data_IF_869860679160
#
_entry.id   IF_869860679160
#
_cell.length_a   1.000
_cell.length_b   1.000
_cell.length_c   1.000
_cell.angle_alpha   90.00
_cell.angle_beta   90.00
_cell.angle_gamma   90.00
#
_symmetry.space_group_name_H-M   'P 1'
#
loop_
_entity.id
_entity.type
_entity.pdbx_description
1 polymer ?
#
# COMPACT_ATOMS: atom_id res chain seq x y z
N UNK A 1 23.02 -1.26 -3.18
CA UNK A 1 22.53 -0.07 -2.71
C UNK A 1 21.62 -0.70 -1.80
N UNK A 2 21.50 0.08 -1.10
CA UNK A 2 20.32 -0.14 -0.02
C UNK A 2 19.08 1.03 -0.10
N UNK A 3 17.89 0.62 -0.03
CA UNK A 3 16.78 1.25 -0.21
C UNK A 3 16.26 2.85 0.19
N UNK A 4 16.71 3.82 -0.60
CA UNK A 4 16.55 5.00 0.43
C UNK A 4 15.63 4.97 1.40
N UNK A 5 15.62 6.19 2.85
CA UNK A 5 14.64 6.15 3.71
C UNK A 5 13.41 6.70 3.14
N UNK A 6 12.42 5.95 3.53
CA UNK A 6 11.00 6.68 3.17
C UNK A 6 10.59 6.02 1.54
N UNK A 7 11.57 4.75 1.60
CA UNK A 7 10.82 3.89 0.23
C UNK A 7 9.60 3.16 0.46
N UNK A 8 8.71 2.49 -0.35
CA UNK A 8 7.92 2.24 0.14
C UNK A 8 8.63 0.36 -0.25
N UNK A 9 8.82 -0.46 0.74
CA UNK A 9 9.48 -1.46 0.66
C UNK A 9 8.56 -2.93 0.68
N UNK A 10 7.33 -3.04 1.18
CA UNK A 10 6.44 -3.63 1.34
C UNK A 10 5.20 -3.54 0.99
N UNK A 11 4.02 -4.26 0.88
CA UNK A 11 3.13 -4.07 0.59
C UNK A 11 1.98 -5.65 1.61
N UNK A 12 1.23 -4.87 2.44
CA UNK A 12 0.14 -6.58 3.12
C UNK A 12 -1.30 -6.23 2.93
N UNK A 13 -1.73 -7.49 2.29
CA UNK A 13 -3.07 -7.31 3.15
C UNK A 13 -3.80 -7.54 4.08
N UNK A 14 -4.05 -6.79 5.14
CA UNK A 14 -5.31 -7.74 5.83
C UNK A 14 -6.46 -7.72 5.54
N UNK A 15 -6.56 -9.25 6.02
CA UNK A 15 -7.98 -9.55 5.65
C UNK A 15 -9.18 -10.56 6.50
N UNK A 16 -10.24 -10.79 6.54
CA UNK A 16 -10.70 -11.82 7.47
C UNK A 16 -11.22 -13.21 6.24
N UNK A 17 -10.48 -13.27 5.49
CA UNK A 17 -10.60 -14.58 4.57
C UNK A 17 -9.23 -14.57 3.41
N UNK A 18 -8.27 -15.23 3.93
CA UNK A 18 -6.83 -15.09 3.46
C UNK A 18 -7.41 -15.88 1.96
N UNK A 19 -8.06 -17.42 2.44
CA UNK A 19 -8.53 -17.96 0.88
C UNK A 19 -8.86 -17.28 -0.18
N UNK A 20 -10.14 -16.80 0.03
CA UNK A 20 -10.79 -15.43 -0.45
C UNK A 20 -9.98 -14.51 -1.61
N UNK A 21 -9.33 -14.34 -0.43
CA UNK A 21 -8.39 -12.83 -1.00
C UNK A 21 -7.32 -13.49 -2.20
N UNK A 22 -7.39 -14.62 -2.17
CA UNK A 22 -5.87 -15.44 -2.56
C UNK A 22 -6.82 -15.90 -4.27
N UNK A 23 -7.88 -16.30 -4.18
CA UNK A 23 -8.84 -16.08 -5.28
C UNK A 23 -8.95 -15.11 -5.86
N UNK A 24 -9.94 -13.92 -5.44
CA UNK A 24 -10.05 -12.75 -6.00
C UNK A 24 -9.15 -12.14 -6.41
N UNK A 25 -7.16 -11.87 -5.93
CA UNK A 25 -6.59 -11.19 -6.32
C UNK A 25 -5.22 -11.91 -7.25
N UNK A 26 -5.93 -13.97 -7.59
CA UNK A 26 -5.19 -14.19 -8.56
C UNK A 26 -6.15 -14.10 -9.84
N UNK A 27 -7.57 -13.56 -9.25
CA UNK A 27 -7.99 -13.71 -11.01
C UNK A 27 -8.41 -12.33 -11.29
N UNK A 28 -8.11 -11.04 -10.34
CA UNK A 28 -7.96 -9.64 -10.40
C UNK A 28 -6.43 -9.29 -11.17
N UNK A 29 -5.39 -9.23 -10.54
CA UNK A 29 -4.00 -9.23 -10.38
C UNK A 29 -3.14 -9.82 -11.18
N UNK A 30 -3.66 -11.50 -11.12
CA UNK A 30 -2.87 -12.64 -11.60
C UNK A 30 -1.88 -13.28 -10.55
N UNK A 31 -2.09 -12.44 -9.32
CA UNK A 31 -0.84 -13.10 -8.09
C UNK A 31 -0.85 -14.64 -7.69
N UNK A 32 -0.25 -15.27 -7.54
CA UNK A 32 0.30 -16.32 -6.59
C UNK A 32 0.51 -16.18 -5.27
N UNK A 33 -0.72 -16.13 -4.46
CA UNK A 33 -0.88 -16.23 -3.09
C UNK A 33 -0.72 -17.86 -2.44
N UNK A 34 0.08 -18.01 -1.87
CA UNK A 34 0.37 -19.39 -0.58
C UNK A 34 -0.94 -20.02 -0.42
N UNK A 35 -1.28 -21.18 -0.61
CA UNK A 35 -2.24 -21.82 -0.36
C UNK A 35 -2.42 -21.93 1.41
N UNK A 36 -0.87 -22.08 2.01
CA UNK A 36 -0.70 -22.47 3.55
C UNK A 36 -0.42 -21.14 3.81
N UNK A 37 -0.07 -20.87 5.21
CA UNK A 37 0.32 -20.22 6.15
C UNK A 37 1.80 -20.37 6.10
N UNK A 38 2.85 -19.12 6.46
CA UNK A 38 4.31 -19.33 6.41
C UNK A 38 4.41 -19.82 7.74
N UNK A 39 5.34 -21.30 7.60
CA UNK A 39 5.46 -21.92 9.43
C UNK A 39 6.45 -20.71 9.94
N UNK A 40 7.40 -19.90 9.64
CA UNK A 40 8.19 -18.81 10.28
C UNK A 40 7.04 -17.93 10.41
N UNK A 41 5.87 -17.45 10.66
CA UNK A 41 4.57 -16.33 10.66
C UNK A 41 4.58 -16.51 12.42
N UNK A 42 5.69 -17.32 13.23
CA UNK A 42 5.20 -17.08 14.35
C UNK A 42 3.43 -17.68 14.45
N UNK A 43 2.97 -18.65 14.08
CA UNK A 43 1.34 -19.18 14.31
C UNK A 43 0.28 -18.83 13.79
N UNK A 44 0.60 -16.73 13.30
CA UNK A 44 -0.25 -16.33 12.82
C UNK A 44 -0.34 -16.61 11.07
N UNK A 45 -1.54 -16.73 10.20
CA UNK A 45 -1.73 -17.11 8.64
C UNK A 45 -1.66 -15.81 8.04
N UNK A 46 -0.19 -16.11 7.86
CA UNK A 46 0.68 -14.90 7.02
C UNK A 46 1.24 -15.80 6.10
N UNK A 47 1.12 -15.05 4.22
CA UNK A 47 1.08 -15.51 2.90
C UNK A 47 1.51 -14.84 2.25
N UNK A 48 2.84 -15.47 1.14
CA UNK A 48 3.25 -14.86 0.36
C UNK A 48 2.70 -14.57 -0.62
N UNK A 49 2.39 -12.86 -1.65
CA UNK A 49 2.26 -12.97 -2.83
C UNK A 49 3.32 -13.43 -3.58
N UNK A 50 3.64 -14.21 -4.82
CA UNK A 50 4.85 -14.18 -5.36
C UNK A 50 3.81 -13.79 -7.06
N UNK A 51 4.37 -12.95 -7.77
CA UNK A 51 4.24 -12.74 -8.96
C UNK A 51 5.13 -13.41 -9.78
N UNK A 52 4.77 -13.49 -11.39
CA UNK A 52 4.85 -14.04 -12.45
C UNK A 52 6.43 -14.52 -12.77
N UNK A 53 7.28 -13.50 -12.23
CA UNK A 53 8.48 -12.66 -12.66
C UNK A 53 9.35 -13.92 -11.06
N UNK A 54 8.59 -14.18 -10.74
CA UNK A 54 8.71 -15.05 -9.10
C UNK A 54 9.68 -14.34 -8.34
N UNK A 55 9.08 -12.91 -8.39
CA UNK A 55 9.42 -11.97 -7.21
C UNK A 55 8.79 -11.72 -6.14
N UNK A 56 8.73 -11.07 -5.26
CA UNK A 56 7.61 -10.62 -4.44
C UNK A 56 6.63 -9.38 -4.53
N UNK A 57 5.14 -9.66 -4.59
CA UNK A 57 4.21 -8.97 -4.51
C UNK A 57 3.65 -8.40 -3.72
N UNK A 58 3.92 -9.05 -2.30
CA UNK A 58 3.90 -8.06 -0.67
C UNK A 58 3.14 -9.98 -0.31
N UNK A 59 2.57 -9.64 0.81
CA UNK A 59 1.84 -10.52 1.77
C UNK A 59 0.33 -10.39 2.17
N UNK A 60 -0.57 -11.45 2.45
CA UNK A 60 -1.93 -11.43 2.86
C UNK A 60 -1.48 -11.98 4.77
N UNK A 61 -2.17 -10.96 5.30
CA UNK A 61 -2.07 -11.27 6.90
C UNK A 61 -4.00 -11.41 7.19
N UNK A 62 -4.04 -12.83 7.60
CA UNK A 62 -5.54 -13.15 8.27
C UNK A 62 -5.31 -12.29 9.23
N UNK A 63 -6.26 -11.77 9.72
CA UNK A 63 -6.89 -11.19 10.72
C UNK A 63 -7.75 -11.90 12.00
N UNK A 64 -7.27 -12.27 12.74
CA UNK A 64 -7.75 -12.77 13.90
C UNK A 64 -8.94 -11.75 14.49
N UNK A 65 -9.90 -12.98 15.36
CA UNK A 65 -10.65 -12.12 16.18
C UNK A 65 -10.05 -11.46 17.66
N UNK A 66 -9.21 -11.38 18.20
CA UNK A 66 -8.61 -10.48 18.86
C UNK A 66 -7.66 -9.48 17.96
N UNK A 67 -7.63 -9.36 16.85
CA UNK A 67 -7.08 -8.06 16.23
C UNK A 67 -8.20 -7.46 15.69
N UNK A 68 -9.33 -8.57 15.68
CA UNK A 68 -10.66 -7.48 14.96
C UNK A 68 -11.46 -6.49 16.44
N UNK A 69 -11.10 -7.31 17.56
CA UNK A 69 -11.77 -6.47 18.84
C UNK A 69 -11.07 -5.71 19.12
N UNK A 70 -10.01 -5.21 18.64
CA UNK A 70 -8.80 -4.05 18.67
C UNK A 70 -9.25 -2.92 17.51
N UNK A 71 -9.97 -3.41 16.71
CA UNK A 71 -10.35 -2.35 15.25
C UNK A 71 -9.92 -2.79 14.47
N UNK A 72 -8.74 -3.48 14.29
CA UNK A 72 -8.22 -4.30 13.19
C UNK A 72 -9.82 -5.01 11.37
N UNK A 73 -9.65 -4.02 10.35
CA UNK A 73 -10.53 -4.29 9.66
C UNK A 73 -9.42 -4.60 8.02
N UNK A 74 -10.10 -5.12 6.91
CA UNK A 74 -9.90 -5.59 6.06
C UNK A 74 -9.13 -3.71 5.25
N UNK A 75 -8.06 -3.80 4.87
CA UNK A 75 -7.14 -2.87 4.27
C UNK A 75 -5.79 -3.39 3.84
N UNK A 76 -5.00 -2.60 2.74
CA UNK A 76 -4.05 -2.51 2.18
C UNK A 76 -3.11 -1.76 3.09
N UNK A 77 -2.16 -2.10 3.41
CA UNK A 77 -1.47 -1.38 4.21
C UNK A 77 0.41 -1.22 3.59
N UNK A 78 0.77 0.05 3.79
CA UNK A 78 2.26 -0.36 3.13
C UNK A 78 3.56 -0.03 4.21
N UNK A 79 4.28 -0.86 4.22
CA UNK A 79 5.70 -0.40 4.89
C UNK A 79 6.65 0.60 4.49
N UNK A 80 6.80 1.32 5.19
CA UNK A 80 8.17 2.73 4.76
C UNK A 80 9.21 2.28 5.78
N UNK A 81 10.39 1.63 4.79
CA UNK A 81 11.22 1.85 5.13
C UNK A 81 11.92 3.17 6.26
N UNK A 82 12.73 2.56 7.43
CA UNK A 82 13.10 3.82 8.49
C UNK A 82 14.86 2.93 8.53
N UNK A 83 15.88 3.89 9.30
CA UNK A 83 16.97 2.87 9.97
C UNK A 83 16.77 2.63 11.02
N UNK A 84 15.73 2.87 11.84
CA UNK A 84 15.72 2.97 13.55
C UNK A 84 13.80 2.94 12.94
N UNK A 85 13.66 1.80 13.60
CA UNK A 85 11.83 1.97 13.64
C UNK A 85 11.82 2.94 15.38
N UNK A 86 12.51 2.61 16.64
CA UNK A 86 12.53 3.26 17.49
C UNK A 86 12.18 4.76 17.48
N UNK A 87 13.64 5.81 16.69
CA UNK A 87 13.56 6.60 16.44
C UNK A 87 12.16 7.21 15.97
N UNK A 88 12.15 6.28 14.61
CA UNK A 88 10.85 6.80 13.60
C UNK A 88 9.33 7.31 14.55
N UNK A 89 9.25 5.80 15.39
CA UNK A 89 8.39 6.19 16.15
C UNK A 89 8.00 7.38 17.13
N UNK A 90 9.14 7.68 17.68
CA UNK A 90 9.65 8.95 19.04
C UNK A 90 9.37 10.33 17.59
N UNK A 91 9.99 10.14 16.64
CA UNK A 91 9.80 11.47 15.77
C UNK A 91 7.93 11.65 15.22
N UNK A 92 7.78 10.47 14.76
CA UNK A 92 5.96 10.63 14.24
C UNK A 92 5.11 10.54 15.53
N UNK A 93 5.23 10.42 16.24
CA UNK A 93 4.39 10.77 17.78
C UNK A 93 4.37 11.82 18.00
N UNK A 94 5.68 12.75 18.33
CA UNK A 94 6.06 14.19 18.50
C UNK A 94 5.37 14.53 17.16
N UNK A 95 5.23 14.58 16.31
CA UNK A 95 4.78 15.03 15.55
C UNK A 95 3.05 14.90 15.35
N UNK A 96 2.65 14.20 16.07
CA UNK A 96 1.07 14.60 15.99
C UNK A 96 0.35 12.93 15.09
N UNK A 97 1.90 11.76 14.92
CA UNK A 97 0.94 11.03 14.77
C UNK A 97 1.02 9.80 15.67
N UNK A 98 0.28 8.45 15.62
CA UNK A 98 0.29 7.60 16.76
C UNK A 98 0.77 6.41 16.75
N UNK A 99 1.23 5.68 17.33
CA UNK A 99 1.48 4.51 17.51
C UNK A 99 0.35 3.68 17.38
N UNK A 100 0.14 2.76 16.04
CA UNK A 100 -1.47 1.66 16.45
C UNK A 100 -0.64 0.37 16.99
N UNK A 101 0.28 0.03 16.63
CA UNK A 101 1.42 -1.10 17.19
C UNK A 101 2.63 -0.87 18.14
N UNK A 102 2.93 -1.30 19.06
CA UNK A 102 4.36 -1.12 19.18
C UNK A 102 5.41 -1.86 18.24
N UNK A 103 6.77 -1.16 18.60
CA UNK A 103 7.73 -1.93 17.67
C UNK A 103 7.86 -3.52 18.09
N UNK A 104 8.01 -4.31 17.11
CA UNK A 104 8.22 -5.55 17.05
C UNK A 104 9.25 -6.09 16.25
N UNK A 105 10.23 -6.76 16.77
CA UNK A 105 11.11 -7.79 16.45
C UNK A 105 10.72 -8.87 15.83
N UNK A 106 10.83 -8.96 14.49
CA UNK A 106 10.44 -10.20 13.32
C UNK A 106 12.52 -10.46 13.22
N UNK A 107 11.90 -12.18 12.38
CA UNK A 107 13.01 -12.53 11.43
C UNK A 107 13.50 -11.85 10.29
N UNK A 108 12.46 -11.08 9.74
CA UNK A 108 12.79 -10.29 8.57
C UNK A 108 13.41 -8.74 9.04
N UNK A 109 13.01 -8.58 9.97
CA UNK A 109 13.31 -6.94 11.00
C UNK A 109 12.26 -6.87 11.73
N UNK A 110 12.89 -5.37 12.41
CA UNK A 110 11.92 -4.40 13.41
C UNK A 110 10.97 -3.63 12.33
N UNK A 111 9.65 -3.83 13.15
CA UNK A 111 8.49 -3.13 12.57
C UNK A 111 7.40 -2.57 13.74
N UNK A 112 7.07 -1.62 13.22
CA UNK A 112 5.89 -1.24 14.11
C UNK A 112 4.77 0.09 13.02
N UNK A 113 3.65 -0.20 13.81
CA UNK A 113 2.45 0.23 12.56
C UNK A 113 2.04 1.58 13.17
N UNK A 114 2.15 2.39 12.55
CA UNK A 114 1.56 4.02 13.32
C UNK A 114 0.38 4.51 12.23
N UNK A 115 -0.27 5.71 12.33
CA UNK A 115 -0.90 6.64 11.64
C UNK A 115 -0.49 7.44 12.16
N UNK A 116 -0.77 8.55 10.53
CA UNK A 116 -0.29 10.35 10.57
C UNK A 116 -1.17 10.83 11.37
N UNK A 117 -0.73 11.80 11.56
CA UNK A 117 -2.01 13.39 12.47
C UNK A 117 -3.01 12.92 11.87
N UNK A 118 -3.50 12.56 10.36
CA UNK A 118 -4.71 12.21 10.25
C UNK A 118 -5.28 10.93 9.78
N UNK A 119 -4.90 9.98 10.30
CA UNK A 119 -5.21 8.91 10.92
C UNK A 119 -4.95 7.82 9.43
N UNK A 120 -4.71 7.99 8.54
CA UNK A 120 -3.90 7.00 7.87
C UNK A 120 -2.51 6.24 8.20
N UNK A 121 -3.12 4.65 8.80
CA UNK A 121 -2.03 3.65 8.86
C UNK A 121 -1.17 3.60 8.02
N UNK A 122 -0.04 3.05 8.33
CA UNK A 122 1.12 2.20 7.67
C UNK A 122 2.09 2.08 8.63
N UNK A 123 3.09 0.68 8.01
CA UNK A 123 4.02 0.35 8.86
C UNK A 123 4.97 0.77 8.84
N UNK A 124 6.46 1.37 9.56
CA UNK A 124 7.72 1.48 9.30
C UNK A 124 8.77 0.48 9.87
N UNK A 125 9.41 0.22 9.38
CA UNK A 125 10.33 -1.18 8.84
C UNK A 125 11.77 -0.69 8.49
N UNK A 126 12.48 -1.84 9.47
CA UNK A 126 14.30 -1.50 9.70
C UNK A 126 14.42 -3.22 9.18
N UNK A 127 14.65 -3.52 7.67
CA UNK A 127 14.25 -4.66 7.40
C UNK A 127 15.76 -5.63 7.57
N UNK A 128 15.93 -7.18 7.89
CA UNK A 128 17.06 -7.43 8.07
C UNK A 128 17.61 -8.09 6.38
N UNK A 129 18.49 -7.82 6.25
CA UNK A 129 19.10 -7.89 4.98
C UNK A 129 18.71 -9.58 4.70
N UNK A 130 18.60 -10.04 3.10
CA UNK A 130 19.39 -11.31 3.21
C UNK A 130 20.55 -11.93 2.74
N UNK A 131 20.68 -13.19 3.89
CA UNK A 131 22.14 -13.78 3.90
C UNK A 131 23.08 -13.65 2.44
N UNK A 132 24.13 -12.89 2.40
CA UNK A 132 24.43 -12.57 1.63
C UNK A 132 24.48 -11.77 0.16
N UNK A 133 23.37 -10.75 0.87
CA UNK A 133 22.90 -9.61 -0.02
C UNK A 133 22.37 -8.22 0.84
N UNK A 134 24.26 -7.95 1.02
CA UNK A 134 23.63 -6.68 2.13
C UNK A 134 22.93 -5.52 1.11
N UNK A 135 23.42 -5.42 0.38
CA UNK A 135 22.95 -4.40 -0.86
C UNK A 135 21.41 -4.48 -1.53
N UNK A 136 20.33 -5.73 -0.95
CA UNK A 136 19.57 -6.03 -1.73
C UNK A 136 18.14 -4.97 -1.41
N UNK A 137 17.49 -4.74 -2.36
CA UNK A 137 17.09 -3.63 -2.77
C UNK A 137 15.21 -3.98 -2.98
N UNK A 138 14.32 -3.61 -1.85
CA UNK A 138 12.54 -4.46 -2.61
C UNK A 138 12.13 -3.56 -4.04
N UNK A 139 11.65 -4.45 -4.47
CA UNK A 139 11.11 -4.73 -5.67
C UNK A 139 9.80 -4.87 -5.90
N UNK A 140 9.03 -4.23 -4.98
CA UNK A 140 7.59 -4.80 -4.60
C UNK A 140 6.86 -3.20 -5.54
N UNK A 141 7.19 -2.20 -5.52
CA UNK A 141 6.82 -0.98 -6.09
C UNK A 141 7.42 -0.95 -7.85
N UNK A 142 7.51 -0.58 -9.04
CA UNK A 142 7.86 -0.26 -10.40
C UNK A 142 6.56 0.68 -10.55
N UNK A 143 7.28 1.50 -11.36
CA UNK A 143 6.15 2.76 -12.15
C UNK A 143 5.42 2.26 -13.56
N UNK A 144 5.90 0.95 -14.04
CA UNK A 144 5.68 0.53 -15.32
C UNK A 144 4.97 -1.05 -15.21
N UNK A 145 5.97 -1.74 -14.37
CA UNK A 145 5.79 -3.22 -14.69
C UNK A 145 4.05 -3.73 -13.90
N UNK A 146 4.02 -4.60 -14.57
CA UNK A 146 2.74 -5.57 -14.14
C UNK A 146 2.99 -5.93 -13.03
N UNK A 147 1.32 -6.59 -11.64
CA UNK A 147 1.59 -7.40 -11.02
C UNK A 147 2.53 -6.58 -9.30
N UNK A 148 3.50 -5.03 -10.04
CA UNK A 148 4.01 -4.45 -8.54
C UNK A 148 2.98 -3.43 -8.77
N UNK A 149 3.48 -2.75 -7.15
CA UNK A 149 2.13 -1.45 -7.00
C UNK A 149 2.89 -0.94 -7.94
N UNK A 150 2.28 0.51 -8.61
CA UNK A 150 2.52 1.32 -9.61
C UNK A 150 2.19 2.75 -9.19
N UNK A 151 1.45 2.78 -7.84
CA UNK A 151 1.03 4.44 -7.90
C UNK A 151 0.50 4.14 -5.91
N UNK A 152 0.82 4.78 -5.27
CA UNK A 152 0.46 5.35 -4.04
C UNK A 152 0.02 6.13 -4.16
N UNK A 153 -1.72 6.39 -3.70
CA UNK A 153 -2.52 7.69 -3.23
C UNK A 153 -2.75 7.39 -2.21
N UNK A 154 -2.26 8.67 -1.56
CA UNK A 154 -3.09 9.31 -0.33
C UNK A 154 -4.49 10.02 -0.24
N UNK A 155 -5.06 9.50 0.61
CA UNK A 155 -6.57 10.97 0.66
C UNK A 155 -6.28 11.43 1.95
N UNK A 156 -6.40 12.41 2.18
CA UNK A 156 -6.21 13.28 3.69
C UNK A 156 -7.06 14.37 3.92
N UNK A 157 -7.50 14.44 4.67
CA UNK A 157 -8.92 15.53 4.81
C UNK A 157 -8.08 16.76 5.53
N UNK A 158 -6.96 16.71 5.84
CA UNK A 158 -5.53 18.14 5.43
C UNK A 158 -4.36 17.78 4.51
N UNK A 159 -4.55 18.15 3.63
CA UNK A 159 -3.66 17.57 2.12
C UNK A 159 -2.11 18.53 2.74
N UNK A 160 -2.28 19.86 2.95
CA UNK A 160 -0.95 20.50 3.74
C UNK A 160 -0.17 19.87 4.63
N UNK A 161 -1.08 19.58 5.75
CA UNK A 161 -0.73 18.92 6.81
C UNK A 161 -0.09 17.57 6.48
N UNK A 162 -0.76 16.82 5.51
CA UNK A 162 0.29 15.37 5.27
C UNK A 162 1.16 15.62 4.07
N UNK A 163 1.41 16.36 3.47
CA UNK A 163 2.41 16.93 2.88
C UNK A 163 3.76 16.83 3.81
N UNK A 164 3.34 18.35 4.18
CA UNK A 164 4.69 18.57 5.30
C UNK A 164 5.17 17.34 6.21
N UNK A 165 4.12 16.51 7.30
CA UNK A 165 4.52 15.31 7.63
C UNK A 165 5.29 14.67 6.69
N UNK A 166 4.89 14.12 5.42
CA UNK A 166 5.14 12.90 4.59
C UNK A 166 7.19 13.20 4.28
N UNK A 167 6.80 15.01 4.13
CA UNK A 167 7.93 15.51 3.49
C UNK A 167 9.07 15.15 4.23
N UNK A 168 8.68 15.43 6.06
CA UNK A 168 9.19 15.71 6.95
C UNK A 168 10.05 14.03 7.41
N UNK A 169 9.46 12.92 7.29
CA UNK A 169 9.57 12.06 8.25
C UNK A 169 9.77 10.98 6.96
N UNK A 170 9.60 10.96 5.83
CA UNK A 170 9.66 9.80 4.38
C UNK A 170 11.06 11.05 3.70
N UNK A 171 10.91 11.99 3.42
CA UNK A 171 12.02 12.57 2.29
C UNK A 171 10.92 12.60 1.02
N UNK A 172 9.54 12.99 1.35
CA UNK A 172 8.79 12.80 -0.47
C UNK A 172 8.74 14.24 -0.32
N UNK A 173 8.72 14.66 -2.17
CA UNK A 173 8.98 15.74 -2.52
C UNK A 173 7.47 16.19 -3.58
N UNK A 174 6.57 17.15 -2.60
CA UNK A 174 5.48 17.56 -3.36
C UNK A 174 5.42 18.73 -4.26
N UNK A 175 6.36 18.87 -5.47
CA UNK A 175 6.86 20.02 -6.15
C UNK A 175 5.70 20.27 -7.04
N UNK A 176 5.06 19.18 -7.93
CA UNK A 176 4.17 19.48 -8.70
C UNK A 176 2.56 18.73 -8.35
N UNK A 177 2.00 19.41 -9.12
CA UNK A 177 0.44 19.36 -9.31
C UNK A 177 -0.33 19.03 -10.03
N UNK A 178 -1.57 18.66 -10.06
CA UNK A 178 -2.41 18.91 -11.03
C UNK A 178 -3.90 19.57 -10.49
N UNK A 179 -4.51 20.24 -11.01
CA UNK A 179 -5.88 20.82 -10.59
C UNK A 179 -7.00 19.32 -10.22
N UNK A 180 -7.44 19.27 -9.49
CA UNK A 180 -8.65 18.33 -9.49
C UNK A 180 -10.11 18.99 -9.85
N UNK A 181 -10.24 20.72 -9.65
CA UNK A 181 -11.06 20.89 -9.36
C UNK A 181 -11.62 21.70 -8.11
N UNK A 182 -12.33 22.87 -7.88
CA UNK A 182 -12.62 23.64 -6.81
C UNK A 182 -12.61 22.64 -5.61
N UNK A 183 -13.80 21.37 -5.67
CA UNK A 183 -13.84 20.75 -4.66
C UNK A 183 -13.07 20.12 -3.87
N UNK A 184 -12.08 19.28 -5.11
CA UNK A 184 -10.79 18.90 -4.34
C UNK A 184 -9.37 19.21 -4.41
N UNK A 185 -9.21 20.38 -4.46
CA UNK A 185 -7.84 21.19 -5.24
C UNK A 185 -7.32 20.56 -6.03
N UNK A 186 -6.11 20.39 -5.38
CA UNK A 186 -4.34 19.92 -6.20
C UNK A 186 -4.74 18.24 -5.59
N UNK A 187 -4.13 17.72 -6.85
CA UNK A 187 -3.39 16.65 -6.67
C UNK A 187 -2.04 16.40 -6.98
N UNK A 188 -1.33 16.45 -5.17
CA UNK A 188 -0.11 16.42 -5.43
C UNK A 188 0.91 15.14 -5.69
N UNK A 189 1.31 15.13 -6.83
CA UNK A 189 2.50 14.42 -7.15
C UNK A 189 3.77 13.79 -5.75
N UNK A 190 3.51 12.85 -5.55
CA UNK A 190 4.97 12.64 -4.87
C UNK A 190 6.00 11.65 -5.47
N UNK A 191 7.35 12.15 -5.67
CA UNK A 191 8.60 12.68 -5.75
C UNK A 191 9.27 11.77 -4.71
N UNK A 192 9.96 10.50 -4.85
CA UNK A 192 10.89 10.00 -3.77
C UNK A 192 11.82 9.00 -4.62
N UNK A 193 12.81 9.28 -4.05
CA UNK A 193 14.53 8.32 -4.14
C UNK A 193 14.73 8.59 -6.08
N UNK A 194 13.68 9.71 -6.53
CA UNK A 194 14.30 10.15 -8.31
C UNK A 194 13.12 9.29 -8.98
N UNK A 195 11.91 8.48 -8.29
CA UNK A 195 10.56 7.99 -8.91
C UNK A 195 10.00 8.87 -8.96
N UNK A 196 8.61 9.41 -9.57
CA UNK A 196 7.52 9.52 -8.79
C UNK A 196 6.67 7.61 -8.74
N UNK A 197 6.44 7.87 -7.18
CA UNK A 197 5.62 6.75 -6.99
C UNK A 197 4.43 7.27 -6.38
N UNK A 198 3.91 8.21 -6.49
CA UNK A 198 2.64 8.65 -6.06
C UNK A 198 1.82 9.57 -6.09
N UNK A 199 0.16 9.66 -5.35
CA UNK A 199 0.45 11.21 -5.32
C UNK A 199 -0.43 11.18 -4.10
N UNK A 200 -0.91 12.79 -3.47
CA UNK A 200 -1.68 13.13 -2.87
C UNK A 200 -2.75 13.84 -2.94
N UNK A 201 -4.08 13.99 -2.33
CA UNK A 201 -5.21 14.42 -2.33
C UNK A 201 -6.04 14.60 -1.45
N UNK A 202 -6.83 15.97 -1.64
CA UNK A 202 -7.95 15.98 -0.73
C UNK A 202 -9.05 14.72 -0.35
N UNK A 203 -9.26 14.33 0.56
CA UNK A 203 -10.45 13.86 0.75
C UNK A 203 -11.79 14.82 0.66
N UNK A 204 -12.62 14.14 -0.22
CA UNK A 204 -13.79 14.75 -0.54
C UNK A 204 -14.60 14.60 1.08
N UNK A 205 -15.02 13.53 1.30
CA UNK A 205 -15.75 13.59 2.80
C UNK A 205 -14.71 13.86 3.81
N UNK A 206 -14.77 14.95 4.41
CA UNK A 206 -13.76 15.01 5.73
C UNK A 206 -14.16 14.17 6.93
N UNK A 207 -14.99 13.52 6.69
CA UNK A 207 -15.63 12.81 8.11
C UNK A 207 -14.93 11.75 8.54
N UNK A 208 -13.62 11.21 7.69
CA UNK A 208 -13.39 9.75 8.30
C UNK A 208 -11.69 10.16 8.50
N UNK A 209 -11.09 9.07 8.51
CA UNK A 209 -9.55 9.26 8.65
C UNK A 209 -9.27 9.17 7.09
N UNK A 210 -7.96 9.98 6.90
CA UNK A 210 -6.70 9.87 6.13
C UNK A 210 -6.55 8.30 5.77
N UNK A 211 -6.36 8.02 4.08
CA UNK A 211 -6.10 6.54 4.22
C UNK A 211 -5.11 6.37 2.48
N UNK A 212 -4.16 5.33 2.29
CA UNK A 212 -3.78 4.78 1.39
C UNK A 212 -4.31 4.11 0.62
N UNK A 213 -4.18 4.20 -0.92
CA UNK A 213 -5.40 3.28 -1.77
C UNK A 213 -3.61 3.20 -2.59
N UNK A 214 -3.72 1.71 -3.17
CA UNK A 214 -2.53 1.17 -3.63
C UNK A 214 -2.93 1.02 -5.12
N UNK A 215 -2.52 0.89 -6.29
CA UNK A 215 -2.52 0.91 -7.38
C UNK A 215 -1.62 -0.37 -8.14
N UNK A 216 -2.19 -1.08 -8.66
CA UNK A 216 -1.49 -2.69 -9.23
C UNK A 216 -1.65 -2.65 -10.13
N UNK A 217 -0.21 -2.97 -10.80
CA UNK A 217 -0.15 -3.08 -12.37
C UNK A 217 -0.98 -4.25 -12.75
N UNK A 218 -1.56 -4.34 -13.95
CA UNK A 218 -2.74 -4.77 -14.75
C UNK A 218 -2.00 -5.11 -16.07
N UNK A 219 -2.08 -6.41 -16.34
CA UNK A 219 -2.17 -6.32 -18.27
C UNK A 219 -2.93 -5.55 -18.89
N UNK A 220 -4.32 -5.39 -17.94
CA UNK A 220 -5.35 -4.80 -18.97
C UNK A 220 -6.26 -4.77 -17.59
N UNK A 221 -6.69 -2.94 -17.64
CA UNK A 221 -7.47 -2.21 -16.78
C UNK A 221 -9.11 -2.48 -17.03
N UNK A 222 -9.33 -2.84 -18.22
CA UNK A 222 -10.62 -3.19 -18.59
C UNK A 222 -11.10 -5.45 -18.50
N UNK A 223 -10.24 -5.70 -18.20
CA UNK A 223 -10.16 -7.06 -18.10
C UNK A 223 -10.38 -7.44 -16.23
N UNK A 224 -9.06 -6.23 -15.95
CA UNK A 224 -9.15 -6.25 -14.53
C UNK A 224 -10.89 -6.13 -13.56
N UNK A 225 -11.19 -4.93 -14.33
CA UNK A 225 -12.26 -4.44 -13.90
C UNK A 225 -13.32 -5.69 -14.13
N UNK A 226 -13.96 -6.44 -15.02
CA UNK A 226 -14.55 -7.46 -15.15
C UNK A 226 -13.95 -8.62 -14.36
N UNK A 227 -12.79 -8.78 -14.11
CA UNK A 227 -12.82 -10.33 -13.11
C UNK A 227 -13.04 -9.44 -11.45
N UNK A 228 -12.78 -8.45 -11.53
CA UNK A 228 -13.18 -7.54 -9.97
C UNK A 228 -15.00 -7.86 -9.62
N UNK A 229 -15.59 -7.66 -10.78
CA UNK A 229 -17.37 -7.97 -11.19
C UNK A 229 -17.47 -9.18 -10.52
N UNK A 230 -17.10 -9.67 -11.61
CA UNK A 230 -17.07 -11.83 -11.54
C UNK A 230 -16.86 -12.02 -9.86
N UNK A 231 -15.90 -11.63 -9.41
CA UNK A 231 -15.53 -12.28 -8.28
C UNK A 231 -15.55 -11.58 -6.62
N UNK A 232 -16.55 -10.89 -6.68
CA UNK A 232 -17.89 -10.41 -6.09
C UNK A 232 -17.01 -9.33 -5.35
N UNK A 233 -15.90 -8.44 -5.84
CA UNK A 233 -15.50 -7.03 -5.93
C UNK A 233 -16.35 -6.28 -5.93
N UNK A 234 -16.26 -4.82 -5.86
CA UNK A 234 -17.06 -3.28 -6.01
C UNK A 234 -16.66 -2.59 -6.52
N UNK A 235 -16.94 -2.36 -8.09
CA UNK A 235 -15.78 -1.02 -8.40
C UNK A 235 -16.54 0.21 -8.20
N UNK A 236 -15.31 1.01 -7.27
CA UNK A 236 -15.96 2.17 -6.79
C UNK A 236 -15.43 3.58 -7.54
N UNK A 237 -15.04 3.45 -8.66
CA UNK A 237 -14.55 4.21 -9.56
C UNK A 237 -14.55 3.87 -11.03
N UNK A 238 -15.08 3.89 -12.07
CA UNK A 238 -15.25 3.04 -13.10
C UNK A 238 -14.02 3.60 -14.19
N UNK A 239 -13.26 2.88 -15.01
CA UNK A 239 -12.45 2.98 -16.01
C UNK A 239 -11.97 4.34 -16.37
N UNK A 240 -11.30 5.02 -16.13
CA UNK A 240 -10.84 5.86 -16.51
C UNK A 240 -9.59 6.31 -17.10
N UNK A 241 -9.20 7.29 -18.10
CA UNK A 241 -7.79 7.24 -18.37
C UNK A 241 -6.67 8.82 -17.52
N UNK A 242 -5.41 8.06 -16.68
CA UNK A 242 -5.05 9.13 -16.41
C UNK A 242 -4.01 10.04 -17.31
N UNK A 243 -3.19 10.95 -16.88
CA UNK A 243 -1.83 11.60 -17.78
C UNK A 243 -0.81 10.25 -17.82
N UNK A 244 -0.20 10.18 -18.85
CA UNK A 244 0.54 9.32 -19.26
C UNK A 244 0.00 8.05 -19.82
N UNK A 245 -1.64 8.21 -20.33
CA UNK A 245 -1.90 6.83 -21.04
C UNK A 245 -2.68 5.79 -20.65
N UNK A 246 -2.45 6.01 -19.27
CA UNK A 246 -2.81 4.21 -18.91
C UNK A 246 -4.32 4.84 -18.22
N UNK A 247 -5.08 3.29 -17.83
CA UNK A 247 -6.27 3.20 -17.34
C UNK A 247 -6.68 2.28 -16.00
N UNK A 248 -7.04 3.65 -15.59
CA UNK A 248 -7.50 3.16 -13.91
C UNK A 248 -8.78 2.67 -13.61
N UNK A 249 -8.93 1.45 -12.85
CA UNK A 249 -10.26 1.91 -11.93
C UNK A 249 -9.96 1.84 -10.23
N UNK A 250 -10.52 1.90 -9.84
CA UNK A 250 -10.97 1.62 -8.06
C UNK A 250 -12.23 0.95 -7.89
N UNK A 251 -11.84 -0.11 -6.35
CA UNK A 251 -12.53 -1.11 -6.07
C UNK A 251 -12.66 -1.06 -4.72
N UNK A 252 -13.42 -2.34 -4.35
CA UNK A 252 -13.04 -2.98 -3.00
C UNK A 252 -13.26 -3.81 -2.97
N UNK A 253 -12.39 -4.97 -2.65
CA UNK A 253 -12.61 -6.57 -2.59
C UNK A 253 -13.86 -7.12 -1.83
N UNK A 254 -14.13 -8.56 -1.86
CA UNK A 254 -15.01 -8.90 -1.02
C UNK A 254 -15.42 -8.90 0.48
N UNK A 255 -13.90 -8.77 1.25
CA UNK A 255 -13.84 -8.40 2.35
C UNK A 255 -13.88 -6.94 2.79
N UNK A 256 -13.51 -6.08 1.70
CA UNK A 256 -13.75 -4.44 1.92
C UNK A 256 -12.69 -3.73 1.53
N UNK A 257 -11.54 -4.41 1.18
CA UNK A 257 -10.02 -3.96 1.30
C UNK A 257 -10.32 -2.84 -0.07
N UNK A 258 -9.84 -1.39 0.19
CA UNK A 258 -9.47 -0.61 -0.95
C UNK A 258 -8.45 -0.85 -2.43
N UNK A 259 -8.42 -0.92 -3.27
CA UNK A 259 -7.24 -0.68 -3.89
C UNK A 259 -7.87 -0.63 -5.36
N UNK A 260 -6.49 0.17 -6.41
CA UNK A 260 -7.28 -0.16 -8.07
C UNK A 260 -6.28 -0.92 -8.39
N UNK A 261 -6.46 -0.93 -10.00
CA UNK A 261 -5.92 -1.46 -10.86
C UNK A 261 -5.34 -0.45 -11.61
N UNK A 262 -4.27 -0.25 -12.61
CA UNK A 262 -3.64 0.60 -13.33
C UNK A 262 -2.38 -0.23 -14.45
N UNK A 263 -3.18 0.57 -15.58
CA UNK A 263 -2.84 -0.18 -16.63
C UNK A 263 -3.11 0.38 -18.38
N UNK A 264 -2.42 -0.43 -19.17
CA UNK A 264 -3.00 0.01 -20.48
C UNK A 264 -4.89 -0.51 -20.70
N UNK A 265 -5.50 0.03 -21.35
CA UNK A 265 -6.87 -0.51 -21.27
C UNK A 265 -7.67 -1.38 -21.61
N UNK A 266 -6.54 -2.20 -22.33
CA UNK A 266 -7.02 -3.43 -23.35
C UNK A 266 -8.34 -3.26 -23.28
N UNK A 267 -8.77 -5.07 -24.29
CA UNK A 267 -10.04 -5.03 -24.42
C UNK A 267 -11.10 -5.99 -23.55
#
# INVERSE_FOLDING_TARGET
>A
MSNPAGSFIWYELMTTDANAAARFYGAVVGWQIADRPDPQAGGKDYRHITRDDGGSGGGVLQITKDMHEQGAHPAWIAYLYVSDVDRALRAITADGGRALMPKMTLPVGDIAMVADPMGAPFYVMTPVQPPGQPDAVSDVFSVDKPQHVRWNELRSPDLARATAFYARHFGFQCNESMPMGPQLGDYRFIDHGGLRVGGMMKQADVAGPGGWTFYFGGRSASAAKRAIEANGGTVTMDLHQVPGGDWVVSATDPQGARFGVVGPKGE
#
